data_IF_188887000222
#
_entry.id   IF_188887000222
#
_cell.length_a   1.000
_cell.length_b   1.000
_cell.length_c   1.000
_cell.angle_alpha   90.00
_cell.angle_beta   90.00
_cell.angle_gamma   90.00
#
_symmetry.space_group_name_H-M   'P 1'
#
loop_
_entity.id
_entity.type
_entity.pdbx_description
1 polymer ?
#
# COMPACT_ATOMS: atom_id res chain seq x y z
N UNK A 1 6.95 34.29 -0.19
CA UNK A 1 7.42 33.22 -0.90
C UNK A 1 5.69 32.52 -0.58
N UNK A 2 5.33 32.38 -1.89
CA UNK A 2 3.91 32.06 -2.35
C UNK A 2 4.41 30.22 -2.81
N UNK A 3 3.59 29.54 -2.06
CA UNK A 3 3.47 28.24 -2.46
C UNK A 3 2.43 27.82 -2.83
N UNK A 4 2.69 26.66 -4.39
CA UNK A 4 1.41 26.54 -5.13
C UNK A 4 1.31 24.79 -4.58
N UNK A 5 0.11 24.52 -4.56
CA UNK A 5 0.30 22.87 -4.34
C UNK A 5 -0.65 22.59 -5.93
N UNK A 6 0.12 21.77 -6.17
CA UNK A 6 -0.80 20.73 -7.71
C UNK A 6 -1.14 19.52 -7.66
N UNK A 7 -1.84 18.82 -7.98
CA UNK A 7 -2.22 17.71 -7.50
C UNK A 7 -2.71 16.94 -8.66
N UNK A 8 -1.96 15.90 -8.82
CA UNK A 8 -2.40 14.91 -10.37
C UNK A 8 -2.58 13.47 -10.32
N UNK A 9 -3.56 13.06 -10.42
CA UNK A 9 -4.34 11.54 -10.13
C UNK A 9 -4.20 10.77 -11.16
N UNK A 10 -3.85 11.26 -12.53
CA UNK A 10 -3.87 10.30 -13.74
C UNK A 10 -3.21 8.49 -13.75
N UNK A 11 -2.64 8.29 -12.90
CA UNK A 11 -2.00 6.95 -12.25
C UNK A 11 -3.03 6.28 -11.76
N UNK A 12 -2.92 7.03 -10.30
CA UNK A 12 -4.14 6.12 -9.67
C UNK A 12 -5.70 5.48 -10.01
N UNK A 13 -5.81 6.96 -10.80
CA UNK A 13 -7.23 6.76 -11.58
C UNK A 13 -7.43 5.06 -12.62
N UNK A 14 -6.04 5.35 -13.25
CA UNK A 14 -5.84 4.28 -14.41
C UNK A 14 -5.61 2.86 -13.51
N UNK A 15 -4.98 3.17 -12.50
CA UNK A 15 -4.65 1.66 -11.83
C UNK A 15 -5.94 0.78 -11.23
N UNK A 16 -7.31 1.61 -11.21
CA UNK A 16 -8.48 0.74 -11.34
C UNK A 16 -9.11 0.17 -12.03
N UNK A 17 -8.71 0.10 -13.63
CA UNK A 17 -9.16 0.07 -14.77
C UNK A 17 -9.12 -1.01 -15.27
N UNK A 18 -7.25 -1.15 -15.67
CA UNK A 18 -6.80 -2.25 -16.47
C UNK A 18 -5.54 -2.72 -15.78
N UNK A 19 -4.85 -3.48 -15.27
CA UNK A 19 -3.23 -3.91 -15.27
C UNK A 19 -2.63 -3.51 -16.51
N UNK A 20 -2.69 -3.72 -17.55
CA UNK A 20 -2.41 -3.07 -18.60
C UNK A 20 -2.34 -1.46 -18.56
N UNK A 21 -3.30 -0.60 -18.12
CA UNK A 21 -3.34 0.59 -18.41
C UNK A 21 -2.17 1.84 -17.69
N UNK A 22 -1.69 1.15 -16.38
CA UNK A 22 -1.06 2.04 -15.44
C UNK A 22 0.37 2.40 -15.98
N UNK A 23 1.28 1.34 -16.98
CA UNK A 23 2.07 2.08 -17.69
C UNK A 23 1.64 3.37 -18.69
N UNK A 24 0.73 2.81 -19.82
CA UNK A 24 0.16 3.84 -20.56
C UNK A 24 -0.25 5.44 -19.98
N UNK A 25 -0.59 5.06 -18.38
CA UNK A 25 -1.03 6.54 -17.65
C UNK A 25 0.42 7.01 -16.73
N UNK A 26 0.86 6.00 -16.70
CA UNK A 26 2.36 6.41 -16.21
C UNK A 26 3.17 7.41 -17.84
N UNK A 27 2.86 6.81 -18.59
CA UNK A 27 3.91 7.94 -19.84
C UNK A 27 2.82 9.30 -20.34
N UNK A 28 1.44 9.03 -19.91
CA UNK A 28 0.81 10.13 -20.24
C UNK A 28 0.86 10.99 -19.14
N UNK A 29 0.93 10.62 -17.95
CA UNK A 29 1.04 11.55 -16.95
C UNK A 29 2.64 12.33 -16.60
N UNK A 30 3.81 11.68 -17.40
CA UNK A 30 5.16 12.31 -17.39
C UNK A 30 5.15 13.56 -18.77
N UNK A 31 4.42 13.36 -19.54
CA UNK A 31 4.13 14.27 -20.92
C UNK A 31 3.12 15.25 -20.49
N UNK A 32 2.50 15.08 -19.27
CA UNK A 32 1.51 16.18 -18.74
C UNK A 32 1.76 16.94 -17.97
N UNK A 33 3.11 16.45 -16.77
CA UNK A 33 3.91 16.74 -15.79
C UNK A 33 4.99 17.56 -16.43
N UNK A 34 5.65 17.28 -17.57
CA UNK A 34 6.57 18.31 -18.26
C UNK A 34 5.78 19.69 -19.44
N UNK A 35 4.57 19.15 -19.58
CA UNK A 35 3.97 20.40 -20.37
C UNK A 35 3.89 21.29 -19.14
N UNK A 36 3.06 21.16 -17.72
CA UNK A 36 2.57 21.50 -16.81
C UNK A 36 4.34 22.52 -15.99
N UNK A 37 5.20 21.68 -16.02
CA UNK A 37 6.77 22.12 -15.46
C UNK A 37 6.87 23.50 -16.83
N UNK A 38 6.59 23.46 -18.10
CA UNK A 38 6.80 24.55 -18.66
C UNK A 38 6.17 25.76 -18.96
N UNK A 39 4.80 25.28 -18.35
CA UNK A 39 3.49 26.53 -18.62
C UNK A 39 4.37 27.41 -17.29
N UNK A 40 4.13 26.35 -15.99
CA UNK A 40 5.29 27.31 -14.77
C UNK A 40 5.98 28.36 -15.04
N UNK A 41 7.21 27.29 -15.94
CA UNK A 41 8.21 28.75 -15.63
C UNK A 41 7.97 29.61 -16.94
N UNK A 42 7.24 29.49 -17.97
CA UNK A 42 7.18 30.44 -19.35
C UNK A 42 6.15 31.54 -19.14
N UNK A 43 4.88 31.17 -18.02
CA UNK A 43 3.55 31.72 -17.86
C UNK A 43 3.82 32.36 -16.85
N UNK A 44 4.20 31.55 -15.66
CA UNK A 44 4.09 32.02 -14.13
C UNK A 44 5.25 32.82 -13.47
N UNK A 45 6.25 31.95 -14.72
CA UNK A 45 7.96 33.03 -13.72
C UNK A 45 7.83 32.04 -12.58
N UNK A 46 7.47 30.53 -12.65
CA UNK A 46 8.06 29.42 -11.58
C UNK A 46 9.53 29.19 -11.50
N UNK A 47 10.16 29.24 -10.22
CA UNK A 47 11.42 29.15 -10.52
C UNK A 47 11.97 27.53 -9.73
N UNK A 48 11.40 27.18 -9.08
CA UNK A 48 11.56 26.68 -8.09
C UNK A 48 10.07 24.99 -7.91
N UNK A 49 10.47 24.02 -8.65
CA UNK A 49 9.57 23.20 -8.61
C UNK A 49 9.67 21.76 -8.18
N UNK A 50 8.97 21.44 -7.18
CA UNK A 50 9.13 20.22 -6.90
C UNK A 50 8.23 19.38 -7.36
N UNK A 51 8.50 17.75 -7.84
CA UNK A 51 7.74 16.86 -8.29
C UNK A 51 7.99 15.94 -6.85
N UNK A 52 6.75 15.26 -6.62
CA UNK A 52 6.60 14.22 -5.48
C UNK A 52 5.39 13.26 -5.94
N UNK A 53 5.72 12.44 -5.31
CA UNK A 53 4.41 11.04 -5.15
C UNK A 53 4.30 10.77 -4.35
N UNK A 54 3.18 10.39 -3.36
CA UNK A 54 2.70 10.26 -2.23
C UNK A 54 3.45 8.76 -1.81
N UNK A 55 3.26 7.54 -2.80
CA UNK A 55 3.66 6.16 -3.08
C UNK A 55 3.93 5.87 -4.42
N UNK A 56 4.72 4.89 -4.18
CA UNK A 56 5.27 4.46 -5.24
C UNK A 56 3.96 2.94 -5.66
N UNK A 57 4.66 2.13 -6.34
CA UNK A 57 3.57 0.38 -6.65
C UNK A 57 4.83 -0.31 -7.13
N UNK A 58 4.35 -1.97 -6.29
CA UNK A 58 5.04 -2.96 -7.06
C UNK A 58 4.06 -3.57 -8.25
N UNK A 59 5.03 -3.94 -9.31
CA UNK A 59 4.01 -4.52 -9.86
C UNK A 59 4.70 -5.85 -10.42
N UNK A 60 4.01 -6.81 -10.30
CA UNK A 60 4.42 -8.33 -10.78
C UNK A 60 3.86 -8.59 -12.57
N UNK A 61 5.11 -9.24 -13.33
CA UNK A 61 4.27 -10.21 -14.09
C UNK A 61 3.36 -10.42 -14.92
N UNK A 62 3.50 -11.39 -13.60
CA UNK A 62 2.88 -13.05 -13.74
C UNK A 62 1.64 -12.70 -12.51
N UNK A 63 0.50 -13.05 -12.59
CA UNK A 63 0.18 -13.10 -11.42
C UNK A 63 0.36 -13.81 -10.28
N UNK A 64 0.58 -13.60 -9.30
CA UNK A 64 0.71 -14.49 -7.88
C UNK A 64 0.33 -15.81 -7.49
N UNK A 65 0.92 -16.66 -7.56
CA UNK A 65 0.50 -18.15 -7.18
C UNK A 65 -0.26 -17.87 -6.33
N UNK A 66 -0.94 -18.76 -5.25
CA UNK A 66 -1.53 -18.85 -4.29
C UNK A 66 -0.92 -19.42 -3.25
N UNK A 67 0.76 -19.98 -3.52
CA UNK A 67 1.31 -19.91 -2.47
C UNK A 67 2.68 -18.81 -2.04
N UNK A 68 2.53 -17.74 -2.70
CA UNK A 68 2.75 -16.75 -2.75
C UNK A 68 2.03 -15.70 -1.84
N UNK A 69 0.82 -16.06 -1.35
CA UNK A 69 0.26 -15.39 -0.65
C UNK A 69 0.17 -15.61 0.55
N UNK A 70 -0.07 -14.69 1.59
CA UNK A 70 -0.36 -14.62 3.15
C UNK A 70 -1.75 -15.55 3.66
N UNK A 71 -1.89 -16.32 4.37
CA UNK A 71 -3.36 -16.62 4.53
C UNK A 71 -3.35 -15.38 5.76
N UNK A 72 -4.76 -14.60 5.98
CA UNK A 72 -5.21 -14.23 6.87
C UNK A 72 -6.19 -14.90 7.92
N UNK A 73 -5.75 -16.24 8.13
CA UNK A 73 -6.61 -17.06 8.74
C UNK A 73 -6.20 -16.84 10.59
N UNK A 74 -5.13 -16.81 10.22
CA UNK A 74 -4.01 -16.28 11.53
C UNK A 74 -4.17 -14.87 12.41
N UNK A 75 -4.76 -13.94 11.84
CA UNK A 75 -4.62 -12.58 12.14
C UNK A 75 -6.23 -12.65 12.35
N UNK A 76 -7.35 -13.01 12.74
CA UNK A 76 -8.37 -12.92 13.24
C UNK A 76 -8.76 -13.76 14.31
N UNK A 77 -8.05 -15.24 14.46
CA UNK A 77 -8.97 -16.42 15.31
C UNK A 77 -7.12 -16.75 16.44
N UNK A 78 -7.72 -16.21 17.56
CA UNK A 78 -7.98 -17.21 18.83
C UNK A 78 -8.65 -17.72 19.19
N UNK A 79 -8.76 -19.14 18.96
CA UNK A 79 -9.29 -19.74 19.91
C UNK A 79 -8.96 -20.06 21.19
N UNK A 80 -9.51 -19.02 22.29
CA UNK A 80 -9.36 -19.25 23.33
C UNK A 80 -10.55 -20.37 23.86
N UNK A 81 -10.15 -21.33 23.90
CA UNK A 81 -10.84 -22.27 24.71
C UNK A 81 -10.51 -22.22 25.94
N UNK A 82 -11.25 -21.24 26.36
CA UNK A 82 -11.43 -21.17 28.13
C UNK A 82 -12.96 -21.91 28.68
N UNK A 83 -12.70 -23.00 28.93
CA UNK A 83 -13.60 -23.92 29.14
C UNK A 83 -15.14 -23.74 30.01
N UNK A 84 -14.80 -22.15 30.15
CA UNK A 84 -16.50 -21.67 31.12
C UNK A 84 -16.97 -20.29 30.33
N UNK A 85 -17.00 -20.62 28.99
CA UNK A 85 -17.40 -19.64 28.34
C UNK A 85 -18.44 -19.87 26.95
N UNK A 86 -19.65 -19.52 27.30
CA UNK A 86 -20.55 -19.97 26.40
C UNK A 86 -20.88 -19.24 25.09
N UNK A 87 -19.66 -17.79 25.10
CA UNK A 87 -19.79 -16.60 24.30
C UNK A 87 -18.09 -17.59 23.59
N UNK A 88 -18.20 -17.64 22.24
CA UNK A 88 -17.13 -17.12 21.47
C UNK A 88 -16.92 -15.86 21.22
N UNK A 89 -15.98 -15.34 22.10
CA UNK A 89 -15.72 -14.24 21.59
C UNK A 89 -14.40 -14.43 20.89
N UNK A 90 -14.48 -14.34 19.55
CA UNK A 90 -12.95 -13.80 18.64
C UNK A 90 -12.75 -12.52 18.91
N UNK A 91 -11.22 -13.04 19.72
CA UNK A 91 -10.35 -11.41 19.95
C UNK A 91 -9.84 -11.09 18.55
N UNK A 92 -10.32 -10.06 17.99
CA UNK A 92 -10.22 -9.46 16.38
C UNK A 92 -7.78 -8.99 17.01
N UNK A 93 -7.37 -9.39 16.47
CA UNK A 93 -5.77 -9.27 16.79
C UNK A 93 -5.20 -8.44 15.82
N UNK A 94 -5.82 -8.40 14.52
CA UNK A 94 -5.50 -7.65 13.67
C UNK A 94 -6.91 -6.27 13.46
N UNK A 95 -6.81 -5.09 13.73
CA UNK A 95 -7.25 -3.95 13.40
C UNK A 95 -7.59 -3.66 12.04
N UNK A 96 -6.67 -3.59 11.48
CA UNK A 96 -6.51 -3.18 9.70
C UNK A 96 -5.70 -4.08 9.11
N UNK A 97 -6.33 -4.37 7.96
CA UNK A 97 -5.07 -5.06 6.60
C UNK A 97 -5.77 -4.39 5.33
N UNK A 98 -4.20 -4.67 4.47
CA UNK A 98 -4.62 -4.31 3.24
C UNK A 98 -3.81 -5.40 2.38
N UNK A 99 -3.54 -5.74 1.42
CA UNK A 99 -2.53 -6.44 0.67
C UNK A 99 -1.15 -6.36 1.03
N UNK A 100 -0.69 -5.28 1.18
CA UNK A 100 0.96 -5.25 1.55
C UNK A 100 1.39 -4.84 3.07
N UNK A 101 -0.24 -4.09 3.59
CA UNK A 101 0.20 -4.44 5.42
C UNK A 101 -0.17 -4.99 6.04
N UNK A 102 -0.70 -4.68 7.35
CA UNK A 102 -1.16 -5.22 8.51
C UNK A 102 -0.93 -4.59 9.55
N UNK A 103 -2.32 -3.87 10.59
CA UNK A 103 -1.95 -3.49 11.55
C UNK A 103 -2.57 -4.38 12.95
N UNK A 104 -1.80 -4.60 13.72
CA UNK A 104 -1.82 -5.68 14.52
C UNK A 104 -2.21 -4.67 15.72
N UNK A 105 -2.93 -5.45 16.90
CA UNK A 105 -2.80 -4.99 18.29
C UNK A 105 -1.20 -5.48 18.54
N UNK A 106 -0.81 -4.44 19.93
CA UNK A 106 0.49 -4.91 20.00
C UNK A 106 1.13 -6.02 20.90
N UNK A 107 2.36 -6.47 20.67
CA UNK A 107 2.45 -7.90 20.90
C UNK A 107 2.02 -9.16 20.12
N UNK A 108 1.10 -8.94 19.02
CA UNK A 108 0.58 -10.00 18.28
C UNK A 108 1.80 -9.87 16.75
N UNK A 109 2.28 -10.82 16.95
CA UNK A 109 3.55 -10.89 15.90
C UNK A 109 3.02 -12.11 14.80
N UNK A 110 2.26 -11.52 13.12
CA UNK A 110 1.87 -12.79 12.33
C UNK A 110 2.81 -13.42 11.95
N UNK A 111 2.58 -14.87 11.08
CA UNK A 111 3.81 -15.10 10.71
C UNK A 111 3.81 -14.93 9.10
N UNK A 112 5.40 -14.72 8.81
CA UNK A 112 5.04 -14.64 7.31
C UNK A 112 5.17 -12.90 6.69
N UNK A 113 5.17 -11.88 7.95
CA UNK A 113 5.25 -10.48 8.20
C UNK A 113 6.30 -10.15 8.85
N UNK A 114 6.88 -9.17 8.14
CA UNK A 114 7.85 -7.94 9.02
C UNK A 114 7.33 -7.33 9.93
N UNK A 115 8.00 -6.68 10.94
CA UNK A 115 7.61 -6.06 11.96
C UNK A 115 7.98 -4.06 11.19
N UNK A 116 6.94 -3.38 11.22
CA UNK A 116 7.65 -1.90 10.30
C UNK A 116 7.75 -0.91 11.50
N UNK A 117 8.83 -1.34 12.51
CA UNK A 117 9.52 -0.62 13.58
C UNK A 117 10.05 1.06 13.06
N UNK A 118 10.23 1.30 11.99
CA UNK A 118 11.09 2.39 12.03
C UNK A 118 9.66 3.89 11.62
N UNK A 119 8.64 3.47 11.64
CA UNK A 119 7.81 4.80 11.47
C UNK A 119 7.30 5.49 12.66
N UNK A 120 8.06 4.67 13.25
CA UNK A 120 8.21 5.57 15.27
C UNK A 120 6.99 5.55 15.40
N UNK A 121 6.60 5.48 16.93
CA UNK A 121 5.48 6.57 17.58
C UNK A 121 5.55 5.57 18.40
N UNK A 122 4.66 5.73 19.70
CA UNK A 122 4.45 4.83 21.29
C UNK A 122 2.64 4.94 20.76
N UNK A 123 2.31 3.63 19.68
CA UNK A 123 1.01 3.59 19.53
C UNK A 123 0.47 2.07 20.27
N UNK A 124 -0.49 1.93 20.50
CA UNK A 124 -0.84 0.74 21.15
C UNK A 124 -1.07 -0.38 19.91
N UNK A 125 -0.61 -0.01 18.67
CA UNK A 125 -0.66 -1.10 17.58
C UNK A 125 1.01 -1.14 17.01
N UNK A 126 0.90 -2.06 16.07
CA UNK A 126 2.16 -2.89 15.35
C UNK A 126 1.94 -2.93 14.18
N UNK A 127 2.72 -2.66 13.31
CA UNK A 127 2.55 -2.43 11.69
C UNK A 127 3.40 -3.74 11.58
N UNK A 128 2.73 -4.45 10.24
CA UNK A 128 3.78 -5.22 9.51
C UNK A 128 3.51 -5.06 8.33
N UNK A 129 4.44 -5.76 7.65
CA UNK A 129 4.37 -5.83 5.97
C UNK A 129 4.95 -6.91 5.21
N UNK A 130 4.64 -7.81 4.18
CA UNK A 130 4.54 -8.95 3.34
C UNK A 130 6.16 -8.43 3.03
N UNK A 131 7.00 -9.83 2.90
CA UNK A 131 8.45 -9.13 1.82
C UNK A 131 7.81 -9.15 1.02
N UNK A 132 9.08 -8.76 -0.13
CA UNK A 132 9.30 -8.83 -1.42
C UNK A 132 7.78 -8.71 -2.50
N UNK A 133 7.36 -9.25 -3.46
CA UNK A 133 6.34 -9.57 -3.80
C UNK A 133 4.86 -9.90 -3.30
N UNK A 134 4.74 -10.53 -2.10
CA UNK A 134 3.99 -11.28 -1.60
C UNK A 134 3.01 -10.30 -0.95
N UNK A 135 1.88 -11.23 -0.79
CA UNK A 135 0.69 -10.09 -0.88
C UNK A 135 0.04 -11.03 0.42
N UNK A 136 -0.93 -10.37 1.18
CA UNK A 136 -1.94 -10.68 2.02
C UNK A 136 -3.26 -10.91 1.25
N UNK A 137 -3.77 -11.98 1.60
CA UNK A 137 -5.51 -12.96 0.55
C UNK A 137 -6.38 -11.78 1.27
N UNK A 138 -6.82 -11.34 0.40
CA UNK A 138 -7.80 -10.49 0.23
C UNK A 138 -9.18 -10.93 -1.14
N UNK A 139 -10.48 -10.72 -0.86
CA UNK A 139 -11.26 -10.80 -2.13
C UNK A 139 -11.00 -10.02 -2.96
N UNK A 140 -11.22 -10.19 -4.12
CA UNK A 140 -11.60 -9.60 -5.72
C UNK A 140 -9.98 -10.45 -6.48
N UNK A 141 -9.90 -10.14 -7.81
CA UNK A 141 -8.90 -10.31 -8.52
C UNK A 141 -7.70 -9.87 -8.05
N UNK A 142 -6.77 -10.73 -9.08
CA UNK A 142 -5.27 -10.68 -8.72
C UNK A 142 -5.40 -9.43 -9.74
N UNK A 143 -4.65 -8.72 -8.80
CA UNK A 143 -4.01 -7.54 -9.79
C UNK A 143 -2.54 -7.29 -9.80
N UNK A 144 -1.67 -7.39 -10.83
CA UNK A 144 -0.36 -6.91 -11.49
C UNK A 144 -0.02 -6.26 -10.60
N UNK A 145 -0.34 -5.21 -10.09
CA UNK A 145 0.11 -4.20 -9.17
C UNK A 145 -0.70 -3.93 -7.64
N UNK A 146 0.23 -2.95 -7.06
CA UNK A 146 -0.34 -3.09 -5.69
C UNK A 146 0.71 -2.24 -5.22
N UNK A 147 0.53 -1.12 -4.33
CA UNK A 147 0.71 -0.61 -2.97
C UNK A 147 0.79 -0.65 -1.41
N UNK A 148 1.20 0.19 -0.72
CA UNK A 148 0.82 0.25 0.75
C UNK A 148 1.90 -0.70 1.57
N UNK A 149 2.97 -1.08 0.55
CA UNK A 149 4.03 -1.68 1.20
C UNK A 149 5.06 -1.29 2.07
N UNK A 150 6.08 -1.92 2.06
CA UNK A 150 7.49 -1.08 2.48
C UNK A 150 8.41 -1.44 1.39
N UNK A 151 8.62 -1.67 0.42
CA UNK A 151 9.27 -2.17 -0.65
C UNK A 151 9.97 -0.69 -1.18
N UNK A 152 11.23 -0.88 -1.62
CA UNK A 152 11.65 0.36 -2.64
C UNK A 152 10.35 0.96 -3.21
N UNK A 153 10.07 0.55 -4.09
CA UNK A 153 9.45 0.74 -5.08
C UNK A 153 7.87 1.19 -4.71
N UNK A 154 7.53 1.16 -3.42
CA UNK A 154 5.94 1.40 -3.10
C UNK A 154 6.16 2.50 -2.12
N UNK A 155 7.99 2.84 -2.01
CA UNK A 155 8.06 3.97 -1.46
C UNK A 155 8.89 5.62 -1.52
N UNK A 156 8.73 5.16 -2.87
CA UNK A 156 9.53 6.21 -3.92
C UNK A 156 8.35 7.02 -5.30
#
# INVERSE_FOLDING_TARGET
MDVVYIYHDTIDEASHTSDTAVFTACDKAISELKNLVRIIVNEFGGTNILITADHGFLYTYSPLKEEDKVDKRGFFDVDVTNSDITKKESIKRCVEYGRRYAIMQKGVQPDYLMPVKFLGGNTEFDGFAPRESIRIKMNGGGMNFVHGGISLQEMV
#
